data_IF_364998826946
#
_entry.id   IF_364998826946
#
_cell.length_a   1.000
_cell.length_b   1.000
_cell.length_c   1.000
_cell.angle_alpha   90.00
_cell.angle_beta   90.00
_cell.angle_gamma   90.00
#
_symmetry.space_group_name_H-M   'P 1'
#
loop_
_entity.id
_entity.type
_entity.pdbx_description
1 polymer ?
#
# COMPACT_ATOMS: atom_id res chain seq x y z
N UNK A 1 -24.39 -5.81 9.22
CA UNK A 1 -24.24 -5.62 7.92
C UNK A 1 -23.28 -6.65 7.19
N UNK A 2 -23.19 -6.82 6.10
CA UNK A 2 -22.54 -7.94 5.62
C UNK A 2 -20.81 -7.54 5.18
N UNK A 3 -20.31 -8.12 5.89
CA UNK A 3 -18.38 -7.83 5.77
C UNK A 3 -17.66 -6.46 4.42
N UNK A 4 -18.53 -7.40 3.57
CA UNK A 4 -17.75 -6.72 2.60
C UNK A 4 -18.49 -5.29 2.17
N UNK A 5 -19.69 -5.14 2.11
CA UNK A 5 -20.02 -3.78 2.56
C UNK A 5 -19.94 -2.82 3.45
N UNK A 6 -19.20 -3.34 4.50
CA UNK A 6 -18.55 -2.54 5.43
C UNK A 6 -17.28 -2.49 4.85
N UNK A 7 -16.65 -3.38 4.26
CA UNK A 7 -15.06 -2.72 3.70
C UNK A 7 -15.22 -1.98 2.93
N UNK A 8 -16.42 -2.00 1.97
CA UNK A 8 -16.25 -1.05 0.76
C UNK A 8 -17.06 0.71 1.45
N UNK A 9 -17.35 0.57 2.26
CA UNK A 9 -17.66 1.89 2.98
C UNK A 9 -16.42 2.49 3.41
N UNK A 10 -15.44 1.90 4.00
CA UNK A 10 -14.13 2.45 4.66
C UNK A 10 -13.44 3.17 3.42
N UNK A 11 -13.53 2.78 2.19
CA UNK A 11 -12.86 3.41 0.85
C UNK A 11 -13.40 5.19 0.70
N UNK A 12 -12.87 5.89 1.52
CA UNK A 12 -12.82 7.13 1.35
C UNK A 12 -11.89 7.89 0.27
N UNK A 13 -12.08 9.02 -0.01
CA UNK A 13 -11.74 10.02 -0.95
C UNK A 13 -9.98 9.99 -0.67
N UNK A 14 -9.25 9.97 0.87
CA UNK A 14 -8.36 10.02 1.29
C UNK A 14 -7.50 9.17 1.10
N UNK A 15 -8.41 7.45 1.25
CA UNK A 15 -7.69 6.55 0.98
C UNK A 15 -7.63 6.19 -0.06
N UNK A 16 -8.35 6.40 -1.40
CA UNK A 16 -8.14 6.36 -2.29
C UNK A 16 -6.91 7.22 -2.99
N UNK A 17 -7.05 8.64 -2.72
CA UNK A 17 -5.53 9.17 -2.97
C UNK A 17 -4.31 8.34 -2.48
N UNK A 18 -3.91 7.70 -1.39
CA UNK A 18 -2.82 7.06 -1.13
C UNK A 18 -2.75 5.97 -1.70
N UNK A 19 -3.94 4.80 -1.90
CA UNK A 19 -3.77 3.75 -3.18
C UNK A 19 -3.36 4.49 -4.72
N UNK A 20 -3.61 5.30 -4.96
CA UNK A 20 -2.98 5.96 -6.29
C UNK A 20 -1.73 6.28 -6.02
N UNK A 21 -1.31 7.02 -5.30
CA UNK A 21 0.17 7.46 -4.74
C UNK A 21 0.87 6.17 -4.66
N UNK A 22 0.76 5.33 -4.49
CA UNK A 22 0.99 3.78 -3.93
C UNK A 22 1.61 3.39 -5.36
N UNK A 23 0.42 3.09 -5.95
CA UNK A 23 0.52 2.78 -7.42
C UNK A 23 1.20 3.61 -8.33
N UNK A 24 1.44 5.04 -8.46
CA UNK A 24 1.97 5.59 -9.05
C UNK A 24 3.59 5.38 -8.39
N UNK A 25 3.80 5.38 -7.33
CA UNK A 25 5.22 5.06 -6.79
C UNK A 25 5.49 3.55 -7.16
N UNK A 26 5.39 2.87 -7.21
CA UNK A 26 5.60 1.59 -7.67
C UNK A 26 6.05 1.37 -9.06
N UNK A 27 4.84 2.17 -9.74
CA UNK A 27 5.26 1.96 -11.58
C UNK A 27 6.38 2.94 -11.68
N UNK A 28 6.44 3.63 -11.13
CA UNK A 28 7.72 4.65 -11.23
C UNK A 28 9.36 3.87 -11.20
N UNK A 29 9.10 3.26 -10.41
CA UNK A 29 10.45 2.13 -9.66
C UNK A 29 10.61 0.62 -9.71
N UNK A 30 10.03 0.26 -11.01
CA UNK A 30 10.34 -1.48 -11.31
C UNK A 30 11.79 -1.76 -10.72
N UNK A 31 11.66 -2.87 -10.06
CA UNK A 31 12.68 -3.41 -9.95
C UNK A 31 12.12 -5.05 -10.11
N UNK A 32 13.80 -6.07 -10.33
CA UNK A 32 13.75 -7.12 -10.99
C UNK A 32 13.84 -7.99 -9.97
N UNK A 33 13.04 -9.29 -10.10
CA UNK A 33 12.66 -10.22 -9.09
C UNK A 33 14.15 -10.74 -8.51
N UNK A 34 13.71 -10.78 -7.02
CA UNK A 34 15.06 -11.22 -6.20
C UNK A 34 15.88 -10.28 -5.86
N UNK A 35 15.14 -8.56 -6.27
CA UNK A 35 16.03 -7.55 -6.55
C UNK A 35 15.54 -6.31 -5.99
N UNK A 36 14.40 -6.43 -5.27
CA UNK A 36 12.93 -5.25 -5.02
C UNK A 36 13.79 -4.67 -3.79
N UNK A 37 14.52 -4.03 -3.89
CA UNK A 37 15.11 -3.17 -2.44
C UNK A 37 14.44 -2.18 -1.97
N UNK A 38 14.25 -1.35 -2.87
CA UNK A 38 13.70 -0.02 -3.28
C UNK A 38 11.92 -0.34 -2.70
N UNK A 39 11.70 -1.15 -3.59
CA UNK A 39 9.92 -1.65 -3.43
C UNK A 39 9.56 -2.45 -1.99
N UNK A 40 10.51 -3.21 -1.00
CA UNK A 40 10.60 -3.45 -0.16
C UNK A 40 10.93 -2.55 0.74
N UNK A 41 11.59 -1.48 0.66
CA UNK A 41 11.95 -0.39 1.72
C UNK A 41 10.33 0.50 1.76
N UNK A 42 9.93 0.89 0.77
CA UNK A 42 8.71 1.69 0.65
C UNK A 42 7.94 0.58 1.27
N UNK A 43 7.23 -0.57 1.03
CA UNK A 43 6.30 -1.46 1.79
C UNK A 43 6.61 -1.44 3.00
N UNK A 44 7.53 -1.23 3.95
CA UNK A 44 8.49 -1.61 5.02
C UNK A 44 7.78 -0.03 5.76
N UNK A 45 8.36 1.05 4.90
CA UNK A 45 7.83 2.34 5.67
C UNK A 45 5.85 2.55 5.67
N UNK A 46 5.88 2.02 4.53
CA UNK A 46 3.70 2.05 5.09
C UNK A 46 3.08 1.00 6.20
N UNK A 47 3.68 0.51 6.28
CA UNK A 47 3.72 -0.45 7.39
C UNK A 47 3.94 -0.09 8.52
N UNK A 48 5.16 0.71 8.58
CA UNK A 48 5.90 1.02 9.99
C UNK A 48 4.76 2.59 10.31
N UNK A 49 4.20 3.31 9.34
CA UNK A 49 3.25 4.17 9.03
C UNK A 49 2.17 4.24 9.59
N UNK A 50 1.31 2.55 9.03
CA UNK A 50 0.36 2.22 9.98
C UNK A 50 0.22 1.07 10.93
N UNK A 51 1.48 1.54 11.83
CA UNK A 51 1.78 0.37 12.81
C UNK A 51 2.00 -1.19 12.39
N UNK A 52 2.05 -1.42 11.63
CA UNK A 52 1.44 -2.77 11.39
C UNK A 52 3.22 -3.22 11.43
N UNK A 53 2.76 -4.23 12.09
CA UNK A 53 4.76 -4.97 12.20
C UNK A 53 4.65 -6.50 10.70
N UNK A 54 5.84 -6.63 10.90
CA UNK A 54 6.18 -7.44 9.57
C UNK A 54 7.34 -8.27 9.92
N UNK A 55 7.92 -9.33 9.51
CA UNK A 55 8.43 -10.23 9.20
C UNK A 55 9.47 -10.57 8.31
#
# INVERSE_FOLDING_TARGET
MDLKSHISQLLDADLLEELVNTRRHLHRYPELSFREHRTSAFIREKLDAWGIPYR
#
